data_IF_527008776899
#
_entry.id   IF_527008776899
#
_cell.length_a   1.000
_cell.length_b   1.000
_cell.length_c   1.000
_cell.angle_alpha   90.00
_cell.angle_beta   90.00
_cell.angle_gamma   90.00
#
_symmetry.space_group_name_H-M   'P 1'
#
loop_
_entity.id
_entity.type
_entity.pdbx_description
1 polymer ?
#
# COMPACT_ATOMS: atom_id res chain seq x y z
N UNK A 1 -6.69 23.88 -16.52
CA UNK A 1 -5.69 23.68 -17.42
C UNK A 1 -6.03 22.61 -18.11
N UNK A 2 -6.11 23.16 -19.62
CA UNK A 2 -5.96 21.96 -20.97
C UNK A 2 -4.86 20.93 -20.68
N UNK A 3 -5.65 19.82 -21.06
CA UNK A 3 -4.80 18.57 -21.36
C UNK A 3 -3.57 18.72 -22.73
N UNK A 4 -3.26 19.69 -23.36
CA UNK A 4 -2.13 19.95 -24.22
C UNK A 4 -0.92 20.03 -23.07
N UNK A 5 -0.91 20.52 -22.23
CA UNK A 5 0.79 20.19 -21.61
C UNK A 5 1.16 18.91 -20.99
N UNK A 6 0.37 17.87 -20.97
CA UNK A 6 0.66 16.06 -20.61
C UNK A 6 1.96 15.70 -21.74
N UNK A 7 1.75 16.37 -23.03
CA UNK A 7 2.39 15.66 -24.03
C UNK A 7 4.10 15.77 -24.48
N UNK A 8 4.94 16.94 -23.51
CA UNK A 8 6.15 16.60 -23.21
C UNK A 8 6.76 16.36 -21.99
N UNK A 9 6.63 16.12 -21.16
CA UNK A 9 7.37 15.83 -20.28
C UNK A 9 7.91 14.24 -19.70
N UNK A 10 9.48 14.13 -20.40
CA UNK A 10 9.74 12.97 -20.06
C UNK A 10 10.39 12.67 -18.76
N UNK A 11 9.74 11.66 -18.09
CA UNK A 11 9.96 11.05 -16.63
C UNK A 11 11.35 10.52 -16.97
N UNK A 12 12.14 10.40 -16.00
CA UNK A 12 13.67 9.71 -15.56
C UNK A 12 13.13 8.45 -15.43
N UNK A 13 11.52 7.78 -14.49
CA UNK A 13 11.57 6.88 -14.54
C UNK A 13 10.49 6.36 -14.31
N UNK A 14 9.98 4.75 -14.37
CA UNK A 14 8.47 4.46 -13.49
C UNK A 14 7.86 5.34 -12.56
N UNK A 15 9.18 5.09 -11.80
CA UNK A 15 8.36 5.42 -10.33
C UNK A 15 8.74 7.67 -10.04
N UNK A 16 9.53 7.62 -10.82
CA UNK A 16 9.09 9.29 -11.18
C UNK A 16 7.71 9.79 -11.84
N UNK A 17 7.32 8.79 -12.75
CA UNK A 17 6.24 9.53 -13.14
C UNK A 17 4.62 8.70 -11.98
N UNK A 18 5.01 7.71 -11.28
CA UNK A 18 4.17 7.70 -10.62
C UNK A 18 3.83 8.99 -9.55
N UNK A 19 4.99 9.27 -9.39
CA UNK A 19 5.26 10.38 -8.03
C UNK A 19 4.24 11.75 -8.80
N UNK A 20 4.71 12.04 -9.86
CA UNK A 20 4.05 13.10 -10.59
C UNK A 20 2.50 13.09 -10.82
N UNK A 21 2.28 11.96 -11.04
CA UNK A 21 0.81 11.47 -11.43
C UNK A 21 0.12 11.51 -9.98
N UNK A 22 0.60 10.80 -9.41
CA UNK A 22 0.25 10.90 -7.44
C UNK A 22 -0.42 12.46 -7.19
N UNK A 23 1.13 13.25 -7.65
CA UNK A 23 0.50 14.83 -6.93
C UNK A 23 -0.17 15.41 -7.81
N UNK A 24 -0.16 15.49 -9.28
CA UNK A 24 -1.50 16.11 -10.24
C UNK A 24 -2.65 15.34 -9.21
N UNK A 25 -3.04 14.18 -9.55
CA UNK A 25 -4.28 13.62 -9.38
C UNK A 25 -4.46 14.05 -7.95
N UNK A 26 -3.54 13.90 -6.82
CA UNK A 26 -4.34 13.75 -5.66
C UNK A 26 -4.79 14.98 -5.08
N UNK A 27 -4.48 16.02 -5.75
CA UNK A 27 -4.83 17.59 -5.98
C UNK A 27 -6.61 17.46 -5.76
N UNK A 28 -6.85 17.00 -6.69
CA UNK A 28 -8.39 16.17 -6.96
C UNK A 28 -8.86 15.03 -6.41
N UNK A 29 -8.45 14.11 -5.54
CA UNK A 29 -8.74 13.33 -4.48
C UNK A 29 -10.37 13.80 -3.78
N UNK A 30 -10.83 12.54 -4.67
CA UNK A 30 -12.47 12.26 -3.76
C UNK A 30 -12.57 12.26 -2.30
N UNK A 31 -11.38 11.91 -1.30
CA UNK A 31 -11.41 11.56 -0.38
C UNK A 31 -9.97 13.10 0.34
N UNK A 32 -10.18 14.06 -0.60
CA UNK A 32 -9.01 15.07 0.42
C UNK A 32 -8.05 14.94 0.94
N UNK A 33 -7.37 13.53 1.03
CA UNK A 33 -6.81 13.13 1.59
C UNK A 33 -5.03 12.44 0.50
N UNK A 34 -4.96 13.53 -0.82
CA UNK A 34 -4.11 13.18 -1.14
C UNK A 34 -4.30 11.67 -2.02
N UNK A 35 -5.13 10.78 -1.89
CA UNK A 35 -5.31 9.32 -2.17
C UNK A 35 -5.59 9.27 -3.81
N UNK A 36 -5.09 8.01 -4.59
CA UNK A 36 -5.45 8.00 -5.80
C UNK A 36 -6.03 6.62 -6.01
N UNK A 37 -6.73 6.44 -6.82
CA UNK A 37 -6.93 5.24 -7.27
C UNK A 37 -6.19 4.62 -8.02
N UNK A 38 -5.58 2.98 -7.83
CA UNK A 38 -4.52 2.51 -8.53
C UNK A 38 -4.69 2.89 -10.08
N UNK A 39 -6.29 2.17 -10.48
CA UNK A 39 -6.26 2.62 -11.93
C UNK A 39 -6.48 3.74 -12.64
N UNK A 40 -6.27 4.81 -12.20
CA UNK A 40 -6.32 6.23 -12.83
C UNK A 40 -5.07 6.27 -12.37
N UNK A 41 -3.82 6.13 -11.55
CA UNK A 41 -2.44 6.12 -11.53
C UNK A 41 -2.17 5.46 -12.62
N UNK A 42 -2.29 4.19 -13.11
CA UNK A 42 -2.22 3.45 -14.28
C UNK A 42 -2.70 3.67 -15.47
N UNK A 43 -3.57 4.30 -15.67
CA UNK A 43 -4.18 5.23 -17.03
C UNK A 43 -3.14 6.57 -17.47
N UNK A 44 -2.59 6.92 -16.18
CA UNK A 44 -1.98 8.46 -16.26
C UNK A 44 -0.32 8.01 -16.74
N UNK A 45 0.05 6.94 -16.22
CA UNK A 45 1.59 6.74 -16.62
C UNK A 45 1.91 5.68 -17.90
N UNK A 46 0.58 4.83 -18.08
CA UNK A 46 0.52 3.66 -19.28
C UNK A 46 1.78 4.30 -20.30
N UNK A 47 1.03 5.53 -21.12
CA UNK A 47 1.47 6.03 -22.27
C UNK A 47 2.91 7.21 -21.89
N UNK A 48 3.37 7.70 -20.48
CA UNK A 48 3.75 8.26 -20.38
C UNK A 48 5.35 7.90 -20.69
N UNK A 49 5.92 8.94 -21.39
CA UNK A 49 7.31 8.84 -21.76
C UNK A 49 8.31 8.59 -20.70
N UNK A 50 8.97 7.41 -21.15
CA UNK A 50 10.29 7.11 -19.37
C UNK A 50 11.39 7.29 -20.40
N UNK A 51 12.42 7.70 -19.24
CA UNK A 51 13.77 7.50 -19.39
C UNK A 51 14.18 6.32 -19.19
N UNK A 52 14.78 4.63 -20.25
CA UNK A 52 15.50 3.82 -19.35
C UNK A 52 17.05 3.90 -20.55
N UNK A 53 17.68 3.63 -19.65
CA UNK A 53 19.06 3.89 -19.98
C UNK A 53 19.39 4.60 -20.78
N UNK A 54 19.10 6.10 -21.03
CA UNK A 54 19.44 6.91 -21.99
C UNK A 54 18.32 6.29 -23.37
N UNK A 55 17.36 6.04 -23.37
CA UNK A 55 16.37 5.58 -24.46
C UNK A 55 15.28 5.85 -23.81
N UNK A 56 14.03 7.00 -24.53
CA UNK A 56 13.14 7.20 -24.17
C UNK A 56 12.15 6.37 -24.34
N UNK A 57 11.72 5.38 -23.65
CA UNK A 57 10.50 4.42 -23.82
C UNK A 57 8.45 4.99 -23.86
N UNK A 58 8.29 5.18 -24.41
CA UNK A 58 7.10 6.22 -24.98
C UNK A 58 5.89 5.21 -24.33
N UNK A 59 5.84 3.50 -24.13
CA UNK A 59 4.84 2.57 -23.82
C UNK A 59 3.45 2.63 -24.63
N UNK A 60 2.71 1.63 -24.99
CA UNK A 60 2.12 1.28 -23.61
C UNK A 60 2.91 0.90 -22.24
N UNK A 61 3.06 1.01 -21.18
CA UNK A 61 3.98 0.33 -20.42
C UNK A 61 3.20 -0.70 -19.77
N UNK A 62 3.70 -2.14 -19.54
CA UNK A 62 2.79 -3.01 -18.93
C UNK A 62 2.96 -2.61 -17.12
N UNK A 63 1.40 -3.70 -16.94
CA UNK A 63 1.43 -3.16 -15.96
C UNK A 63 2.26 -3.65 -14.68
N UNK A 64 2.73 -4.60 -15.17
CA UNK A 64 3.63 -5.37 -13.90
C UNK A 64 5.01 -4.17 -14.20
N UNK A 65 5.15 -3.68 -14.98
CA UNK A 65 6.48 -2.48 -15.07
C UNK A 65 5.98 -1.69 -13.63
N UNK A 66 4.75 -1.12 -13.95
CA UNK A 66 4.08 -0.19 -13.30
C UNK A 66 3.69 -0.60 -11.59
N UNK A 67 3.38 -1.89 -11.48
CA UNK A 67 3.15 -2.39 -10.82
C UNK A 67 4.52 -2.48 -9.27
N UNK A 68 5.63 -3.30 -9.83
CA UNK A 68 6.58 -3.15 -9.77
C UNK A 68 7.39 -1.95 -9.29
N UNK A 69 7.42 -0.86 -9.60
CA UNK A 69 7.63 0.73 -9.30
C UNK A 69 6.66 1.00 -8.01
N UNK A 70 5.30 0.68 -7.82
CA UNK A 70 4.39 1.06 -7.13
C UNK A 70 4.96 0.31 -5.58
N UNK A 71 5.57 -0.91 -5.73
CA UNK A 71 4.98 -1.42 -4.44
C UNK A 71 6.12 -2.91 -4.40
N UNK A 72 6.63 -3.13 -5.70
CA UNK A 72 7.76 -4.10 -5.83
C UNK A 72 9.22 -3.90 -5.61
N UNK A 73 9.56 -2.50 -5.46
CA UNK A 73 10.98 -2.06 -5.02
C UNK A 73 10.98 -2.09 -3.76
N UNK A 74 12.28 -1.72 -2.80
CA UNK A 74 12.44 -1.03 -1.91
C UNK A 74 12.45 0.10 -1.36
N UNK A 75 12.54 0.89 -3.03
CA UNK A 75 11.96 2.58 -2.76
C UNK A 75 10.98 2.66 -2.84
N UNK A 76 9.93 1.46 -3.45
CA UNK A 76 8.83 2.04 -3.77
C UNK A 76 7.69 2.38 -2.23
N UNK A 77 8.46 1.52 -0.91
CA UNK A 77 7.99 1.77 0.41
C UNK A 77 8.45 3.12 1.27
N UNK A 78 9.38 3.39 0.76
CA UNK A 78 9.63 5.29 0.59
C UNK A 78 8.89 6.14 0.39
N UNK A 79 8.16 5.80 -0.87
CA UNK A 79 8.00 7.18 -1.71
C UNK A 79 5.87 6.84 -1.75
N UNK A 80 5.61 5.80 -1.86
CA UNK A 80 4.38 5.36 -1.41
C UNK A 80 3.55 4.67 -0.60
N UNK A 81 2.11 4.87 -0.25
CA UNK A 81 1.82 4.40 0.88
C UNK A 81 0.44 4.01 0.36
N UNK A 82 -0.07 2.73 0.75
CA UNK A 82 -0.90 2.26 0.25
C UNK A 82 -1.99 2.34 1.76
N UNK A 83 -3.31 3.09 1.09
CA UNK A 83 -4.66 3.44 1.80
C UNK A 83 -5.65 1.88 2.45
N UNK A 84 -4.97 1.16 3.66
CA UNK A 84 -5.98 0.74 4.21
C UNK A 84 -7.09 0.67 4.36
N UNK A 85 -8.35 1.43 4.02
CA UNK A 85 -9.28 1.74 4.45
C UNK A 85 -10.32 0.22 3.46
N UNK A 86 -11.14 -0.21 4.71
CA UNK A 86 -12.21 -1.14 4.26
C UNK A 86 -13.44 -0.95 3.41
N UNK A 87 -13.85 0.80 3.76
CA UNK A 87 -14.59 1.50 3.22
C UNK A 87 -14.90 2.08 2.03
N UNK A 88 -13.52 1.71 1.17
CA UNK A 88 -12.89 2.24 -0.14
C UNK A 88 -12.94 1.58 -1.08
N UNK A 89 -13.96 0.91 -2.08
CA UNK A 89 -13.78 0.60 -3.27
C UNK A 89 -12.31 0.29 -3.95
N UNK A 90 -11.62 -0.73 -4.17
CA UNK A 90 -10.27 -1.10 -4.79
C UNK A 90 -9.11 -0.67 -3.94
N UNK A 91 -8.12 -0.51 -4.62
CA UNK A 91 -6.51 -0.24 -4.25
C UNK A 91 -6.34 1.18 -4.95
N UNK A 92 -6.24 1.75 -3.34
CA UNK A 92 -6.11 3.11 -3.18
C UNK A 92 -4.24 3.52 -2.90
N UNK A 93 -3.62 4.74 -3.03
CA UNK A 93 -1.96 4.98 -3.05
C UNK A 93 -1.95 6.39 -2.69
N UNK A 94 -1.16 6.87 -2.03
CA UNK A 94 -1.10 8.34 -1.92
C UNK A 94 0.94 8.09 -1.82
N UNK A 95 1.40 9.40 -1.91
CA UNK A 95 2.86 10.03 -1.56
C UNK A 95 3.13 9.38 -0.30
N UNK A 96 3.60 9.07 0.23
CA UNK A 96 4.48 8.48 1.90
C UNK A 96 4.98 9.60 2.55
N UNK A 97 5.33 10.78 1.52
CA UNK A 97 6.04 12.04 2.30
C UNK A 97 5.68 13.09 1.13
N UNK A 98 6.32 14.02 1.59
CA UNK A 98 5.50 15.40 0.70
C UNK A 98 6.03 15.79 -0.62
N UNK A 99 5.78 15.89 -1.39
CA UNK A 99 6.11 16.00 -3.10
C UNK A 99 7.28 15.75 -3.45
N UNK A 100 8.14 16.95 -2.80
CA UNK A 100 9.65 17.80 -3.18
C UNK A 100 10.64 16.50 -2.87
N UNK A 101 10.30 15.58 -1.37
CA UNK A 101 11.21 14.50 -0.79
C UNK A 101 11.02 13.05 -1.77
N UNK A 102 9.89 12.76 -2.46
CA UNK A 102 9.21 11.85 -3.19
C UNK A 102 10.00 12.06 -4.65
N UNK A 103 9.85 13.35 -4.65
CA UNK A 103 10.36 13.58 -6.46
C UNK A 103 12.02 13.47 -6.17
N UNK A 104 12.22 13.96 -5.61
CA UNK A 104 14.04 13.97 -4.87
C UNK A 104 14.81 12.34 -5.23
N UNK A 105 13.62 11.29 -4.28
CA UNK A 105 14.14 10.23 -4.07
C UNK A 105 14.11 9.48 -5.51
N UNK A 106 12.71 10.15 -6.13
CA UNK A 106 12.45 9.01 -7.32
C UNK A 106 13.55 9.26 -8.40
N UNK A 107 13.88 10.77 -8.22
CA UNK A 107 14.90 11.64 -9.90
C UNK A 107 16.66 10.98 -9.13
N UNK A 108 16.67 10.66 -8.08
CA UNK A 108 18.42 9.55 -7.43
C UNK A 108 18.44 8.51 -7.70
N UNK A 109 17.31 7.54 -8.16
CA UNK A 109 17.04 6.72 -9.02
C UNK A 109 18.03 6.30 -9.81
N UNK A 110 19.86 5.96 -10.12
CA UNK A 110 20.32 5.67 -11.00
C UNK A 110 19.83 4.59 -11.72
N UNK A 111 19.03 4.87 -13.20
CA UNK A 111 18.72 3.35 -14.03
C UNK A 111 19.81 1.96 -14.08
N UNK A 112 19.70 0.83 -13.67
CA UNK A 112 20.18 0.23 -13.28
C UNK A 112 21.10 -0.40 -14.50
N UNK A 113 22.50 0.22 -15.04
CA UNK A 113 23.56 -0.06 -15.74
C UNK A 113 24.17 -1.19 -16.45
N UNK A 114 22.77 -2.46 -15.56
CA UNK A 114 22.69 -3.84 -15.60
C UNK A 114 22.26 -4.43 -16.88
N UNK A 115 21.82 -4.12 -17.96
CA UNK A 115 21.24 -4.94 -19.12
C UNK A 115 21.96 -4.49 -20.12
N UNK A 116 23.17 -4.35 -20.65
CA UNK A 116 23.26 -5.00 -21.60
C UNK A 116 23.83 -5.95 -22.27
N UNK A 117 22.32 -5.77 -23.61
CA UNK A 117 22.24 -6.94 -24.19
C UNK A 117 23.19 -7.81 -24.70
N UNK A 118 23.84 -9.26 -23.86
CA UNK A 118 24.42 -10.07 -24.71
C UNK A 118 24.32 -10.52 -26.14
N UNK A 119 24.41 -9.80 -26.77
CA UNK A 119 24.52 -10.29 -28.13
C UNK A 119 25.95 -10.83 -28.02
N UNK A 120 25.33 -12.40 -28.09
CA UNK A 120 27.11 -13.28 -28.60
C UNK A 120 26.97 -13.81 -29.80
N UNK A 121 28.05 -12.92 -30.74
CA UNK A 121 28.82 -14.08 -31.65
C UNK A 121 29.29 -14.98 -31.00
N UNK A 122 29.18 -15.97 -32.03
CA UNK A 122 29.34 -17.23 -31.41
C UNK A 122 31.01 -17.43 -31.84
N UNK A 123 32.56 -17.48 -30.88
CA UNK A 123 33.63 -17.65 -31.55
C UNK A 123 34.21 -18.73 -29.98
N UNK A 124 35.10 -19.35 -31.17
CA UNK A 124 35.52 -20.63 -30.48
C UNK A 124 36.50 -20.38 -28.96
N UNK A 125 36.67 -21.32 -27.90
CA UNK A 125 37.33 -21.35 -27.05
C UNK A 125 38.79 -21.05 -27.68
N UNK A 126 40.05 -20.39 -27.00
CA UNK A 126 41.34 -20.98 -26.78
C UNK A 126 41.44 -20.69 -25.37
N UNK A 127 42.39 -21.83 -24.74
CA UNK A 127 42.48 -21.60 -23.48
C UNK A 127 43.50 -20.55 -23.25
N UNK A 128 43.41 -20.80 -21.48
CA UNK A 128 44.24 -20.02 -20.46
C UNK A 128 44.78 -18.45 -20.43
N UNK A 129 43.49 -18.40 -19.23
CA UNK A 129 44.37 -17.94 -18.16
C UNK A 129 43.32 -17.31 -16.92
N UNK A 130 43.76 -17.74 -15.55
CA UNK A 130 43.89 -17.64 -14.50
C UNK A 130 42.53 -16.47 -14.12
N UNK A 131 41.69 -17.25 -13.31
CA UNK A 131 40.58 -16.45 -12.59
C UNK A 131 40.89 -16.63 -11.00
N UNK A 132 41.00 -15.45 -10.61
CA UNK A 132 41.08 -15.06 -9.13
C UNK A 132 40.01 -15.85 -8.28
N UNK A 133 40.35 -17.01 -7.49
CA UNK A 133 38.94 -17.03 -6.86
C UNK A 133 38.11 -16.44 -5.85
N UNK A 134 36.98 -15.57 -6.74
CA UNK A 134 35.58 -15.27 -6.02
C UNK A 134 34.91 -16.39 -5.04
N UNK A 135 35.09 -16.18 -3.49
CA UNK A 135 34.23 -17.04 -2.81
C UNK A 135 32.79 -17.85 -3.66
N UNK A 136 32.21 -18.44 -3.87
CA UNK A 136 30.71 -18.49 -4.43
C UNK A 136 30.13 -17.74 -3.07
N UNK A 137 29.26 -17.16 -3.17
CA UNK A 137 28.09 -16.57 -2.12
C UNK A 137 27.51 -17.94 -1.53
N UNK A 138 27.17 -18.23 -0.48
CA UNK A 138 26.58 -19.31 -0.15
C UNK A 138 25.14 -19.39 -0.96
N UNK A 139 25.35 -20.35 -1.82
CA UNK A 139 23.83 -20.80 -2.81
C UNK A 139 22.86 -21.13 -1.92
N UNK A 140 22.23 -20.64 -0.86
CA UNK A 140 21.32 -21.49 -0.28
C UNK A 140 20.01 -22.61 -1.15
N UNK A 141 20.26 -23.60 -1.01
CA UNK A 141 19.72 -24.65 -1.98
C UNK A 141 18.73 -24.73 -1.25
N UNK A 142 17.34 -24.09 -1.41
CA UNK A 142 16.08 -24.59 -1.05
C UNK A 142 16.07 -26.28 -1.35
N UNK A 143 16.16 -27.23 -0.46
CA UNK A 143 15.03 -28.38 -0.71
C UNK A 143 14.20 -28.52 -1.84
N UNK A 144 13.75 -29.01 -2.25
CA UNK A 144 12.52 -29.16 -3.68
C UNK A 144 11.62 -29.27 -2.88
N UNK A 145 11.62 -30.90 -1.56
CA UNK A 145 10.51 -30.81 -0.96
C UNK A 145 10.27 -30.01 0.05
N UNK A 146 11.05 -29.37 1.05
CA UNK A 146 10.83 -28.01 1.77
C UNK A 146 9.88 -26.73 1.01
N UNK A 147 10.55 -26.68 -0.09
CA UNK A 147 9.42 -25.70 -0.75
C UNK A 147 8.15 -25.84 -0.93
N UNK A 148 7.87 -27.38 -1.40
CA UNK A 148 6.46 -27.65 -1.68
C UNK A 148 5.72 -27.88 -1.03
N UNK A 149 6.27 -28.25 0.76
CA UNK A 149 5.52 -28.11 1.69
C UNK A 149 4.97 -27.00 2.14
N UNK A 150 5.97 -25.90 1.94
CA UNK A 150 5.64 -24.63 1.90
C UNK A 150 5.02 -23.78 1.23
N UNK A 151 4.60 -24.50 0.24
CA UNK A 151 3.60 -23.85 -0.89
C UNK A 151 2.62 -24.56 -0.55
N UNK A 152 2.15 -25.73 -0.26
CA UNK A 152 0.64 -26.64 0.40
C UNK A 152 0.44 -25.77 1.32
N UNK A 153 1.28 -25.51 2.73
CA UNK A 153 0.85 -24.56 3.52
C UNK A 153 0.16 -22.80 3.22
N UNK A 154 0.57 -22.92 2.49
CA UNK A 154 0.62 -21.42 1.88
C UNK A 154 -0.52 -21.99 0.90
N UNK A 155 -1.58 -22.63 0.23
CA UNK A 155 -2.44 -22.77 -0.47
C UNK A 155 -3.67 -22.86 1.18
N UNK A 156 -3.46 -23.76 2.17
CA UNK A 156 -3.75 -24.49 3.15
C UNK A 156 -4.64 -22.90 3.83
N UNK A 157 -3.58 -22.01 4.24
CA UNK A 157 -3.55 -20.55 4.82
C UNK A 157 -3.84 -20.11 3.84
N UNK A 158 -4.19 -19.92 2.48
CA UNK A 158 -5.08 -18.82 1.66
C UNK A 158 -6.51 -19.59 1.72
N UNK A 159 -7.11 -20.62 1.63
CA UNK A 159 -8.65 -21.21 1.68
C UNK A 159 -8.91 -20.60 3.20
N UNK A 160 -8.11 -21.16 4.47
CA UNK A 160 -8.71 -20.16 5.52
C UNK A 160 -8.82 -19.07 5.60
N UNK A 161 -7.49 -18.36 5.14
CA UNK A 161 -8.11 -16.65 4.88
C UNK A 161 -9.50 -16.51 4.22
N UNK A 162 -9.59 -16.86 3.17
CA UNK A 162 -10.69 -17.09 2.79
C UNK A 162 -12.13 -17.11 3.66
N UNK A 163 -12.09 -18.33 3.43
CA UNK A 163 -13.39 -18.53 5.01
C UNK A 163 -13.45 -17.92 5.88
N UNK A 164 -12.73 -17.26 6.78
CA UNK A 164 -12.47 -16.41 7.67
C UNK A 164 -13.56 -15.12 7.41
N UNK A 165 -12.51 -14.75 5.79
CA UNK A 165 -13.16 -13.12 5.86
C UNK A 165 -14.84 -13.45 5.59
N UNK A 166 -15.24 -14.62 4.74
CA UNK A 166 -16.58 -15.16 4.30
C UNK A 166 -17.46 -15.02 5.84
N UNK A 167 -16.74 -15.81 6.72
CA UNK A 167 -17.43 -15.72 7.67
C UNK A 167 -17.81 -14.35 8.73
N UNK A 168 -16.78 -13.44 9.22
CA UNK A 168 -16.48 -12.33 9.35
C UNK A 168 -17.91 -11.12 8.63
N UNK A 169 -17.73 -11.78 6.91
CA UNK A 169 -18.63 -10.83 6.39
C UNK A 169 -20.29 -11.21 6.69
N UNK A 170 -20.16 -12.55 6.71
CA UNK A 170 -21.81 -12.86 7.36
C UNK A 170 -22.01 -12.49 8.85
N UNK A 171 -21.35 -11.75 9.76
CA UNK A 171 -21.21 -11.76 10.88
C UNK A 171 -21.49 -10.25 11.15
N UNK A 172 -20.53 -9.56 10.01
CA UNK A 172 -20.90 -7.91 10.21
C UNK A 172 -22.68 -7.73 9.76
N UNK A 173 -23.17 -8.81 8.55
CA UNK A 173 -24.50 -8.55 8.32
C UNK A 173 -25.46 -9.23 8.85
N UNK A 174 -25.01 -9.63 10.00
CA UNK A 174 -26.13 -9.84 11.18
C UNK A 174 -25.56 -9.20 11.94
N UNK A 175 -24.94 -8.65 12.12
CA UNK A 175 -24.61 -7.36 13.33
C UNK A 175 -25.33 -5.99 13.00
N UNK A 176 -25.41 -6.02 11.93
CA UNK A 176 -26.53 -4.84 10.93
C UNK A 176 -27.94 -4.98 11.47
N UNK A 177 -28.22 -6.21 10.79
CA UNK A 177 -29.76 -6.35 11.49
C UNK A 177 -30.29 -6.85 12.46
N UNK A 178 -29.33 -6.84 13.73
CA UNK A 178 -29.86 -7.05 15.06
C UNK A 178 -29.68 -5.64 15.65
N UNK A 179 -29.02 -4.81 14.89
CA UNK A 179 -28.92 -3.53 15.41
C UNK A 179 -30.07 -2.71 15.01
N UNK A 180 -30.74 -3.42 13.61
CA UNK A 180 -31.73 -2.67 13.02
C UNK A 180 -32.86 -2.88 13.83
N UNK A 181 -32.72 -4.16 14.14
CA UNK A 181 -34.31 -4.69 15.02
C UNK A 181 -34.13 -3.96 15.98
N UNK A 182 -32.72 -3.77 17.12
CA UNK A 182 -32.60 -3.37 18.39
C UNK A 182 -33.18 -1.69 18.19
N UNK A 183 -33.20 -0.67 17.08
CA UNK A 183 -33.86 0.30 16.97
C UNK A 183 -34.43 0.73 16.85
N UNK A 184 -35.41 -0.32 16.28
CA UNK A 184 -36.69 -0.39 15.58
C UNK A 184 -37.78 -0.69 17.20
N UNK A 185 -37.05 -1.51 18.00
CA UNK A 185 -38.00 -2.22 19.19
C UNK A 185 -37.74 -0.95 20.27
N UNK A 186 -36.32 -0.30 20.41
CA UNK A 186 -36.07 0.96 21.24
C UNK A 186 -37.09 2.03 20.66
N UNK A 187 -37.41 2.16 19.26
CA UNK A 187 -38.53 3.64 19.05
C UNK A 187 -39.97 3.04 19.38
N UNK A 188 -40.37 1.69 19.37
CA UNK A 188 -41.51 1.49 20.13
C UNK A 188 -41.74 1.56 21.38
N UNK A 189 -40.48 1.25 22.32
CA UNK A 189 -40.87 1.44 23.49
C UNK A 189 -40.90 3.31 23.86
N UNK A 190 -39.91 3.66 22.71
CA UNK A 190 -40.56 5.56 23.05
C UNK A 190 -41.66 5.93 23.21
N UNK A 191 -42.30 5.27 21.86
CA UNK A 191 -43.82 5.46 21.68
C UNK A 191 -44.38 5.09 22.69
N UNK A 192 -44.54 4.23 23.07
CA UNK A 192 -45.76 3.28 24.13
C UNK A 192 -45.15 4.16 25.53
N UNK A 193 -44.08 4.21 26.51
CA UNK A 193 -43.48 4.25 27.40
C UNK A 193 -42.21 5.44 27.54
N UNK A 194 -42.50 6.78 27.05
CA UNK A 194 -41.29 7.48 26.82
C UNK A 194 -40.10 7.33 28.28
N UNK A 195 -40.57 7.03 29.50
CA UNK A 195 -40.23 7.41 30.98
C UNK A 195 -39.78 5.95 31.49
N UNK A 196 -39.95 5.35 30.48
CA UNK A 196 -39.26 3.74 30.59
C UNK A 196 -38.26 3.59 31.57
N UNK A 197 -37.98 2.92 32.27
CA UNK A 197 -36.42 2.57 33.00
C UNK A 197 -35.82 2.10 31.82
N UNK A 198 -36.01 1.31 31.15
CA UNK A 198 -35.48 0.63 30.21
C UNK A 198 -34.61 1.46 29.22
N UNK A 199 -35.20 2.80 28.98
CA UNK A 199 -34.79 3.78 28.35
C UNK A 199 -33.87 4.56 28.76
N UNK A 200 -33.95 4.84 30.33
CA UNK A 200 -33.45 5.74 30.94
C UNK A 200 -31.64 4.89 31.12
N UNK A 201 -31.67 3.30 31.24
CA UNK A 201 -30.70 2.39 31.44
C UNK A 201 -29.97 2.67 30.16
N UNK A 202 -30.58 2.82 28.68
CA UNK A 202 -30.34 3.05 27.60
C UNK A 202 -29.33 3.91 27.33
N UNK A 203 -29.99 5.15 27.72
CA UNK A 203 -28.99 6.31 27.77
C UNK A 203 -27.63 6.36 28.68
N UNK A 204 -27.90 5.87 29.71
CA UNK A 204 -26.26 5.64 30.92
C UNK A 204 -25.52 4.95 30.41
N UNK A 205 -25.80 3.46 29.50
CA UNK A 205 -24.98 2.89 28.41
C UNK A 205 -24.50 3.61 27.68
N UNK A 206 -25.41 4.54 26.99
CA UNK A 206 -24.89 5.06 25.98
C UNK A 206 -23.82 6.24 26.15
N UNK A 207 -23.95 6.80 27.73
CA UNK A 207 -23.09 7.41 28.30
C UNK A 207 -21.83 7.03 28.41
N UNK A 208 -21.65 6.16 29.17
CA UNK A 208 -20.56 5.18 29.26
C UNK A 208 -19.78 4.93 28.34
N UNK A 209 -20.37 4.41 27.13
CA UNK A 209 -20.02 3.91 25.80
C UNK A 209 -19.41 5.25 25.12
N UNK A 210 -19.92 6.20 25.24
CA UNK A 210 -19.29 7.50 24.35
C UNK A 210 -17.89 7.67 25.52
N UNK A 211 -18.06 7.76 26.85
CA UNK A 211 -16.79 8.16 27.86
C UNK A 211 -15.14 7.09 27.60
N UNK A 212 -16.08 5.66 27.36
CA UNK A 212 -15.01 4.54 27.01
C UNK A 212 -14.15 4.82 26.36
N UNK A 213 -15.12 4.92 24.88
CA UNK A 213 -14.43 5.83 23.49
C UNK A 213 -13.53 7.10 23.95
N UNK A 214 -14.00 8.02 24.43
CA UNK A 214 -13.30 8.96 24.71
C UNK A 214 -11.44 8.60 25.74
N UNK A 215 -11.91 7.84 26.89
CA UNK A 215 -10.72 6.86 27.22
C UNK A 215 -9.66 6.45 26.14
N UNK A 216 -10.33 5.41 25.64
CA UNK A 216 -9.62 5.16 24.45
C UNK A 216 -8.57 5.63 23.56
N UNK A 217 -8.89 7.20 23.13
CA UNK A 217 -8.71 8.13 22.13
C UNK A 217 -7.70 8.99 22.98
N UNK A 218 -7.91 9.06 24.16
CA UNK A 218 -6.79 9.58 25.10
C UNK A 218 -5.47 8.46 25.38
N UNK A 219 -5.83 7.43 25.60
CA UNK A 219 -5.16 6.29 25.48
C UNK A 219 -3.64 5.75 24.50
N UNK A 220 -4.41 6.11 23.26
CA UNK A 220 -3.80 6.35 21.91
C UNK A 220 -2.70 7.45 21.98
N UNK A 221 -3.57 8.43 22.44
CA UNK A 221 -2.25 9.43 22.27
C UNK A 221 -1.53 9.44 22.73
N UNK A 222 -1.43 9.62 24.09
CA UNK A 222 -0.56 8.85 25.40
C UNK A 222 0.49 7.85 24.71
N UNK A 223 0.08 6.58 24.32
CA UNK A 223 0.95 5.65 23.54
C UNK A 223 1.68 6.33 22.38
N UNK A 224 1.49 6.73 21.56
CA UNK A 224 2.47 7.77 20.65
C UNK A 224 3.12 8.80 21.06
N UNK A 225 2.68 9.64 22.13
CA UNK A 225 3.58 10.42 22.78
C UNK A 225 4.99 9.54 23.93
N UNK A 226 4.72 8.19 24.03
CA UNK A 226 5.71 7.23 25.09
C UNK A 226 6.63 6.79 23.35
N UNK A 227 5.78 6.52 22.56
CA UNK A 227 7.05 5.70 21.50
C UNK A 227 7.57 7.22 20.79
N UNK A 228 7.33 8.38 20.74
CA UNK A 228 8.02 9.33 20.02
C UNK A 228 8.98 9.52 21.08
N UNK A 229 8.79 9.65 22.47
CA UNK A 229 10.14 10.38 23.52
C UNK A 229 10.68 8.28 23.39
N UNK A 230 10.23 7.67 23.28
CA UNK A 230 10.96 6.25 23.11
C UNK A 230 12.46 6.34 22.17
N UNK A 231 11.79 6.96 20.43
CA UNK A 231 12.36 6.90 19.26
C UNK A 231 13.45 8.37 19.84
N UNK A 232 13.07 9.41 20.24
CA UNK A 232 14.32 10.34 20.87
C UNK A 232 15.57 9.68 22.38
N UNK A 233 14.70 8.83 22.40
CA UNK A 233 15.93 8.59 23.57
C UNK A 233 17.31 7.52 22.83
N UNK A 234 16.95 6.73 22.29
CA UNK A 234 17.57 6.09 20.81
C UNK A 234 18.23 6.75 20.36
N UNK A 235 17.87 7.39 19.77
CA UNK A 235 18.82 8.32 18.99
C UNK A 235 19.88 9.43 19.80
N UNK A 236 19.29 9.73 20.73
CA UNK A 236 20.89 10.21 21.86
C UNK A 236 21.45 10.18 22.33
N UNK A 237 21.27 8.34 22.05
CA UNK A 237 22.46 7.64 23.10
C UNK A 237 23.31 6.90 21.88
N UNK A 238 23.00 6.88 20.39
CA UNK A 238 23.96 6.37 19.09
C UNK A 238 24.73 7.32 19.17
#
# INVERSE_FOLDING_TARGET
MTEDNRQQKIYKNMQHAIVEALHVLGESSQYNDGSVRMKDLFTFVEKSPIEINGQIDSGPHRFSIFNSALSGRRSAAILFEKIDNNDRQGAWWKLAKPYDECLQIALEQKGNKKAQKRNRPKVEPKPTSEITHVKPQVLFKWNKSEVMDIFEQIKELTIKTANLREENRKLKEKLVIENEEIDLRISSIYEQDPNSPALKRLDEYQKAKNYELSLRGQLETEQKKLFTLSDQAMENHS
#
